data_IF_531176179926
#
_entry.id   IF_531176179926
#
_cell.length_a   1.000
_cell.length_b   1.000
_cell.length_c   1.000
_cell.angle_alpha   90.00
_cell.angle_beta   90.00
_cell.angle_gamma   90.00
#
_symmetry.space_group_name_H-M   'P 1'
#
loop_
_entity.id
_entity.type
_entity.pdbx_description
1 polymer ?
#
# COMPACT_ATOMS: atom_id res chain seq x y z
N UNK A 1 0.54 20.75 -1.63
CA UNK A 1 1.59 19.62 -1.98
C UNK A 1 0.30 18.11 -1.58
N UNK A 2 0.55 17.23 -1.80
CA UNK A 2 -0.16 16.20 -2.22
C UNK A 2 0.17 15.08 -1.25
N UNK A 3 -0.41 14.05 -0.54
CA UNK A 3 0.37 12.81 0.17
C UNK A 3 -0.55 11.72 -0.78
N UNK A 4 0.33 10.49 -1.15
CA UNK A 4 -0.53 9.63 -1.70
C UNK A 4 -0.12 8.68 -0.76
N UNK A 5 -0.94 7.65 -0.44
CA UNK A 5 -0.88 6.34 0.25
C UNK A 5 -1.24 5.26 -0.61
N UNK A 6 -0.20 4.19 -0.41
CA UNK A 6 -0.91 2.55 -1.38
C UNK A 6 -0.86 2.19 -0.43
N UNK A 7 -1.98 1.17 -0.60
CA UNK A 7 -2.66 -0.22 0.40
C UNK A 7 -1.53 -1.37 -0.41
N UNK A 8 -0.96 -1.90 0.51
CA UNK A 8 -0.50 -3.34 -0.26
C UNK A 8 -0.84 -4.71 0.87
N UNK A 9 -1.54 -5.78 -0.01
CA UNK A 9 -1.66 -6.75 1.09
C UNK A 9 -0.41 -7.62 1.10
N UNK A 10 0.07 -8.20 2.61
CA UNK A 10 1.27 -8.99 2.86
C UNK A 10 0.77 -10.37 2.37
N UNK A 11 -0.16 -10.50 2.10
CA UNK A 11 -0.54 -11.99 1.78
C UNK A 11 -1.82 -12.22 0.57
N UNK A 12 -1.72 -12.86 -0.15
CA UNK A 12 -2.41 -13.70 -1.28
C UNK A 12 -3.99 -14.15 -0.24
N UNK A 13 -5.00 -14.37 -1.24
CA UNK A 13 -6.33 -14.15 -0.57
C UNK A 13 -6.39 -15.59 -0.22
N UNK A 14 -5.91 -16.73 -0.24
CA UNK A 14 -5.19 -18.23 0.77
C UNK A 14 -4.41 -18.02 1.92
N UNK A 15 -4.21 -16.56 1.84
CA UNK A 15 -3.20 -16.57 3.23
C UNK A 15 -1.71 -16.54 3.05
N UNK A 16 -1.42 -16.81 2.19
CA UNK A 16 -0.11 -17.08 1.62
C UNK A 16 0.83 -16.04 1.62
N UNK A 17 2.00 -15.88 2.18
CA UNK A 17 2.94 -14.62 2.15
C UNK A 17 3.25 -13.82 0.36
N UNK A 18 3.11 -12.80 -0.01
CA UNK A 18 3.91 -12.55 -1.04
C UNK A 18 4.79 -12.41 -1.02
N UNK A 19 5.92 -12.25 -2.04
CA UNK A 19 7.50 -12.30 -1.91
C UNK A 19 7.99 -10.94 -1.69
N UNK A 20 8.75 -11.14 -0.87
CA UNK A 20 9.41 -9.62 -0.23
C UNK A 20 9.99 -8.42 -1.63
N UNK A 21 10.59 -9.26 -2.52
CA UNK A 21 11.04 -8.82 -3.72
C UNK A 21 9.87 -7.67 -4.66
N UNK A 22 8.49 -7.98 -4.30
CA UNK A 22 7.79 -6.68 -5.03
C UNK A 22 7.23 -5.50 -4.41
N UNK A 23 7.85 -5.75 -2.95
CA UNK A 23 7.63 -4.50 -2.27
C UNK A 23 9.07 -3.63 -2.56
N UNK A 24 10.03 -4.49 -2.43
CA UNK A 24 11.52 -3.84 -2.82
C UNK A 24 11.33 -2.82 -4.14
N UNK A 25 10.39 -3.60 -5.20
CA UNK A 25 10.32 -3.23 -6.40
C UNK A 25 9.33 -1.87 -6.73
N UNK A 26 8.04 -1.88 -5.72
CA UNK A 26 7.43 -1.13 -5.54
C UNK A 26 8.50 0.51 -4.94
N UNK A 27 9.10 0.28 -3.90
CA UNK A 27 9.86 0.90 -2.98
C UNK A 27 11.06 1.93 -4.03
N UNK A 28 11.52 1.10 -5.34
CA UNK A 28 12.34 1.63 -5.70
C UNK A 28 11.86 2.48 -7.33
N UNK A 29 10.46 1.87 -7.71
CA UNK A 29 9.97 2.88 -8.02
C UNK A 29 9.15 4.33 -8.20
N UNK A 30 8.66 4.09 -6.67
CA UNK A 30 8.29 5.13 -5.86
C UNK A 30 9.64 6.27 -5.55
N UNK A 31 10.47 5.51 -5.15
CA UNK A 31 11.68 6.39 -4.69
C UNK A 31 12.29 6.93 -5.94
N UNK A 32 12.12 6.32 -7.28
CA UNK A 32 12.88 6.75 -8.45
C UNK A 32 12.25 8.30 -9.01
N UNK A 33 10.70 7.94 -8.59
CA UNK A 33 9.62 8.85 -9.46
C UNK A 33 9.70 10.12 -8.72
N UNK A 34 9.64 9.77 -7.16
CA UNK A 34 9.26 11.16 -6.06
C UNK A 34 10.42 11.71 -5.18
N UNK A 35 11.71 10.98 -5.61
CA UNK A 35 12.44 11.22 -4.57
C UNK A 35 12.80 10.76 -3.15
N UNK A 36 11.20 10.24 -2.95
CA UNK A 36 11.70 9.87 -1.40
C UNK A 36 10.23 9.35 -0.91
N UNK A 37 10.46 7.91 -0.41
CA UNK A 37 9.22 6.86 0.01
C UNK A 37 9.08 6.58 1.54
N UNK A 38 8.26 7.07 2.51
CA UNK A 38 7.98 6.01 3.85
C UNK A 38 7.04 4.91 3.51
N UNK A 39 7.41 3.85 4.24
CA UNK A 39 6.89 2.53 4.61
C UNK A 39 6.35 2.26 5.93
N UNK A 40 5.10 2.04 6.26
CA UNK A 40 4.71 1.65 7.32
C UNK A 40 4.17 0.55 7.23
N UNK A 41 4.22 -0.37 8.18
CA UNK A 41 3.87 -1.85 8.28
C UNK A 41 2.40 -1.51 9.39
N UNK A 42 1.23 -2.02 8.83
CA UNK A 42 0.22 -2.20 9.54
C UNK A 42 -0.60 -3.20 9.55
N UNK A 43 -0.40 -4.07 10.73
CA UNK A 43 -1.07 -5.19 11.39
C UNK A 43 -2.39 -4.85 11.84
N UNK A 44 -3.05 -6.11 12.00
CA UNK A 44 -4.09 -5.97 13.10
C UNK A 44 -4.26 -5.65 13.92
N UNK A 45 -4.78 -4.83 15.21
CA UNK A 45 -4.51 -4.77 16.29
C UNK A 45 -5.22 -5.93 17.03
N UNK A 46 -4.19 -7.46 17.81
CA UNK A 46 -4.27 -8.48 17.62
C UNK A 46 -4.68 -8.59 19.28
N UNK A 47 -5.62 -7.60 19.61
CA UNK A 47 -6.21 -6.76 21.29
C UNK A 47 -7.61 -7.03 21.29
N UNK A 48 -7.85 -7.82 21.94
CA UNK A 48 -9.49 -8.20 22.84
C UNK A 48 -10.71 -8.43 21.78
N UNK A 49 -10.34 -10.16 21.05
CA UNK A 49 -11.46 -10.77 21.55
C UNK A 49 -11.47 -11.85 21.96
N UNK A 50 -11.88 -12.35 22.99
CA UNK A 50 -11.81 -13.88 23.12
C UNK A 50 -13.07 -14.71 22.34
N UNK A 51 -12.53 -15.50 22.22
CA UNK A 51 -12.93 -17.22 21.31
C UNK A 51 -14.27 -16.32 20.31
N UNK A 52 -13.79 -16.25 18.76
CA UNK A 52 -14.38 -16.92 17.82
C UNK A 52 -14.08 -17.87 16.80
N UNK A 53 -14.06 -19.22 16.62
CA UNK A 53 -13.69 -19.89 15.55
C UNK A 53 -14.15 -19.81 14.16
N UNK A 54 -13.57 -18.68 13.87
CA UNK A 54 -13.84 -18.56 12.26
C UNK A 54 -12.54 -17.32 11.82
N UNK A 55 -11.31 -17.81 11.93
CA UNK A 55 -9.99 -17.09 11.89
C UNK A 55 -10.15 -16.47 10.53
N UNK A 56 -11.04 -15.66 10.36
CA UNK A 56 -11.17 -14.16 9.55
C UNK A 56 -9.44 -13.90 9.22
N UNK A 57 -8.83 -13.97 8.32
CA UNK A 57 -7.54 -13.94 7.76
C UNK A 57 -7.17 -12.62 8.48
N UNK A 58 -6.02 -11.98 9.13
CA UNK A 58 -5.33 -11.33 9.73
C UNK A 58 -5.18 -10.21 8.20
N UNK A 59 -5.97 -9.19 7.59
CA UNK A 59 -5.24 -8.42 6.56
C UNK A 59 -4.12 -7.79 7.19
N UNK A 60 -3.28 -8.67 7.36
CA UNK A 60 -1.88 -7.55 7.04
C UNK A 60 -1.65 -6.67 5.77
N UNK A 61 -1.26 -5.40 5.88
CA UNK A 61 -1.18 -4.77 5.29
C UNK A 61 0.41 -3.92 5.14
N UNK A 62 0.89 -3.74 3.87
CA UNK A 62 2.18 -2.16 4.21
C UNK A 62 1.26 -1.27 3.34
N UNK A 63 1.43 0.18 4.22
CA UNK A 63 1.41 1.69 3.40
C UNK A 63 2.55 2.02 3.06
N UNK A 64 2.46 2.47 1.71
CA UNK A 64 3.66 2.96 1.02
C UNK A 64 2.97 4.71 1.25
N UNK A 65 4.02 5.78 1.28
CA UNK A 65 3.65 7.17 1.02
C UNK A 65 4.79 7.36 0.77
N UNK A 66 4.26 8.37 -0.47
CA UNK A 66 4.83 9.51 -1.48
C UNK A 66 4.33 10.68 -1.48
N UNK A 67 5.08 11.85 -1.10
CA UNK A 67 4.65 13.69 -1.56
C UNK A 67 5.30 14.11 -2.70
N UNK A 68 3.70 14.63 -3.16
CA UNK A 68 4.24 14.99 -4.20
C UNK A 68 3.40 16.63 -4.94
N UNK A 69 4.11 17.59 -5.64
CA UNK A 69 3.35 18.94 -5.65
C UNK A 69 2.32 18.46 -6.67
N UNK A 70 2.11 18.30 -7.26
CA UNK A 70 0.84 17.59 -8.29
C UNK A 70 0.56 16.45 -8.21
N UNK A 71 -1.09 16.21 -8.93
CA UNK A 71 -1.07 14.46 -9.13
C UNK A 71 -1.48 14.79 -10.66
N UNK A 72 -0.75 13.63 -10.87
CA UNK A 72 -0.28 13.04 -12.06
C UNK A 72 -1.50 11.94 -12.62
N UNK A 73 -2.43 12.20 -12.42
CA UNK A 73 -3.51 10.90 -12.51
C UNK A 73 -3.44 9.64 -13.51
N UNK A 74 -2.79 10.24 -14.99
CA UNK A 74 -2.73 9.43 -15.91
C UNK A 74 -1.53 8.02 -15.13
N UNK A 75 -0.54 8.21 -14.25
CA UNK A 75 0.51 7.72 -14.01
C UNK A 75 -0.31 6.88 -13.02
N UNK A 76 -0.74 7.54 -12.25
CA UNK A 76 -1.79 6.76 -10.55
C UNK A 76 -2.27 5.81 -11.58
N UNK A 77 -3.29 6.05 -12.18
CA UNK A 77 -4.03 5.16 -12.66
C UNK A 77 -3.25 3.69 -13.06
N UNK A 78 -2.13 4.08 -14.10
CA UNK A 78 -1.55 2.87 -15.08
C UNK A 78 -0.67 2.12 -14.04
N UNK A 79 -0.14 2.68 -12.95
CA UNK A 79 0.69 2.29 -11.64
C UNK A 79 -0.16 1.67 -10.71
N UNK A 80 -1.51 1.58 -10.62
CA UNK A 80 -2.72 1.14 -9.84
C UNK A 80 -2.83 -0.43 -10.54
N UNK A 81 -3.38 -0.15 -11.88
CA UNK A 81 -3.31 -1.77 -12.59
C UNK A 81 -2.00 -2.43 -12.65
N UNK A 82 -1.20 -1.73 -13.09
CA UNK A 82 0.04 -2.64 -13.07
C UNK A 82 0.52 -3.42 -11.43
N UNK A 83 0.48 -2.67 -10.26
CA UNK A 83 0.01 -3.27 -8.78
C UNK A 83 -1.02 -4.32 -8.68
N UNK A 84 -2.39 -4.20 -9.11
CA UNK A 84 -3.26 -4.72 -9.07
C UNK A 84 -2.90 -6.21 -10.07
N UNK A 85 -2.07 -6.38 -10.46
CA UNK A 85 -1.83 -7.48 -11.72
C UNK A 85 -0.25 -8.06 -10.92
N UNK A 86 0.24 -7.16 -10.66
CA UNK A 86 1.53 -7.94 -9.62
C UNK A 86 0.75 -8.64 -8.10
N UNK A 87 0.30 -7.85 -7.34
CA UNK A 87 -0.20 -8.19 -6.35
C UNK A 87 -0.91 -9.42 -6.31
N UNK A 88 -1.60 -9.28 -7.43
CA UNK A 88 -3.18 -10.41 -7.52
C UNK A 88 -4.60 -10.06 -7.21
N UNK A 89 -4.44 -8.55 -6.94
CA UNK A 89 -5.88 -8.11 -7.06
C UNK A 89 -6.49 -7.66 -7.46
N UNK A 90 -7.73 -7.80 -7.34
CA UNK A 90 -9.20 -7.37 -8.16
C UNK A 90 -8.93 -5.71 -8.02
N UNK A 91 -8.92 -5.10 -7.16
CA UNK A 91 -9.28 -3.66 -6.68
C UNK A 91 -7.88 -3.50 -5.98
N UNK A 92 -6.78 -3.03 -5.77
CA UNK A 92 -5.95 -1.83 -4.57
C UNK A 92 -6.59 -0.53 -4.01
N UNK A 93 -6.25 -0.14 -3.18
CA UNK A 93 -6.63 1.21 -2.96
C UNK A 93 -5.42 1.93 -2.78
N UNK A 94 -5.17 3.16 -3.85
CA UNK A 94 -4.42 4.30 -3.76
C UNK A 94 -5.27 5.44 -3.37
N UNK A 95 -5.23 6.30 -2.11
CA UNK A 95 -5.38 7.07 -1.80
C UNK A 95 -4.62 8.83 -2.49
N UNK A 96 -5.52 9.33 -2.28
CA UNK A 96 -4.69 11.09 -2.44
C UNK A 96 -5.16 12.04 -1.64
N UNK A 97 -4.91 12.84 -0.65
CA UNK A 97 -5.15 13.61 0.11
C UNK A 97 -4.06 15.65 0.33
N UNK A 98 -5.22 15.78 0.01
CA UNK A 98 -4.13 17.60 0.00
C UNK A 98 -4.09 17.65 1.50
N UNK A 99 -2.74 17.94 1.43
CA UNK A 99 -2.04 18.30 2.77
C UNK A 99 -1.10 19.45 2.42
N UNK A 100 -1.07 20.69 3.83
CA UNK A 100 -0.46 21.54 4.31
C UNK A 100 0.67 21.23 4.84
N UNK A 101 1.87 21.73 4.51
CA UNK A 101 3.35 21.75 5.23
C UNK A 101 3.53 22.96 6.09
N UNK A 102 3.09 22.55 7.66
CA UNK A 102 3.61 23.01 9.06
C UNK A 102 5.12 23.59 8.28
N UNK A 103 5.19 24.64 8.20
CA UNK A 103 6.88 25.22 8.72
C UNK A 103 7.25 25.87 9.92
#
# INVERSE_FOLDING_TARGET
MYLFEIFLPLTLNDGTKQPVELFARVREELLKRFGGVTAFIRSPAKGVWQQEENERAEDEIVIYEVMSESVDQLWWQTYKRALEQRFQQQELLIRTSRVDLVG
#
